data_IF_224713590299
#
_entry.id   IF_224713590299
#
_cell.length_a   1.000
_cell.length_b   1.000
_cell.length_c   1.000
_cell.angle_alpha   90.00
_cell.angle_beta   90.00
_cell.angle_gamma   90.00
#
_symmetry.space_group_name_H-M   'P 1'
#
loop_
_entity.id
_entity.type
_entity.pdbx_description
1 polymer ?
#
# COMPACT_ATOMS: atom_id res chain seq x y z
N UNK A 1 9.93 18.13 20.32
CA UNK A 1 9.82 17.04 19.73
C UNK A 1 9.91 16.04 20.86
N UNK A 2 8.75 15.36 21.15
CA UNK A 2 8.77 14.76 22.59
C UNK A 2 8.56 13.06 21.53
N UNK A 3 8.97 12.45 20.99
CA UNK A 3 9.21 10.97 20.66
C UNK A 3 9.31 10.01 21.25
N UNK A 4 8.52 9.32 21.78
CA UNK A 4 8.53 8.55 22.47
C UNK A 4 8.91 6.90 22.24
N UNK A 5 9.24 6.26 22.96
CA UNK A 5 10.60 5.02 22.85
C UNK A 5 8.96 3.77 21.96
N UNK A 6 8.40 4.33 22.02
CA UNK A 6 6.98 3.69 20.95
C UNK A 6 6.90 4.01 19.61
N UNK A 7 7.20 5.18 19.25
CA UNK A 7 7.77 5.95 18.32
C UNK A 7 8.48 5.63 17.15
N UNK A 8 9.88 5.49 18.17
CA UNK A 8 10.74 4.88 17.22
C UNK A 8 10.87 3.42 17.04
N UNK A 9 10.02 2.67 17.95
CA UNK A 9 10.21 1.16 18.06
C UNK A 9 9.28 0.77 16.58
N UNK A 10 7.79 1.91 16.07
CA UNK A 10 7.31 1.85 15.05
C UNK A 10 7.75 2.34 13.47
N UNK A 11 9.07 3.26 13.56
CA UNK A 11 9.35 4.21 12.41
C UNK A 11 10.48 2.82 12.56
N UNK A 12 11.60 2.56 13.22
CA UNK A 12 12.34 0.75 13.37
C UNK A 12 11.34 -0.17 12.50
N UNK A 13 10.24 -0.35 12.75
CA UNK A 13 9.35 -1.07 12.08
C UNK A 13 9.27 -1.46 10.36
N UNK A 14 8.90 0.31 10.71
CA UNK A 14 8.30 -0.02 9.05
C UNK A 14 9.63 0.45 8.49
N UNK A 15 10.77 1.02 8.54
CA UNK A 15 12.08 0.63 7.95
C UNK A 15 12.51 -0.56 7.91
N UNK A 16 12.89 -1.86 9.07
CA UNK A 16 12.41 -2.47 9.10
C UNK A 16 11.63 -3.71 8.10
N UNK A 17 10.40 -3.34 7.97
CA UNK A 17 9.14 -3.91 6.84
C UNK A 17 9.78 -3.59 5.62
N UNK A 18 10.47 -2.02 4.75
CA UNK A 18 10.95 -2.01 3.74
C UNK A 18 11.91 -1.99 3.04
N UNK A 19 13.18 -2.49 4.06
CA UNK A 19 14.45 -3.01 3.95
C UNK A 19 14.04 -4.43 3.60
N UNK A 20 13.68 -5.15 4.47
CA UNK A 20 13.25 -7.08 4.18
C UNK A 20 12.32 -7.44 3.18
N UNK A 21 11.34 -6.29 2.50
CA UNK A 21 10.69 -6.66 1.71
C UNK A 21 11.36 -5.97 0.71
N UNK A 22 12.29 -4.89 0.12
CA UNK A 22 12.85 -4.55 -0.85
C UNK A 22 13.86 -6.13 -1.34
N UNK A 23 14.50 -6.42 0.04
CA UNK A 23 15.53 -7.76 -0.38
C UNK A 23 14.29 -8.88 -1.09
N UNK A 24 12.83 -9.06 -0.05
CA UNK A 24 12.74 -10.73 -0.97
C UNK A 24 11.84 -9.95 -2.11
N UNK A 25 11.59 -8.66 -2.49
CA UNK A 25 11.33 -8.65 -3.85
C UNK A 25 12.46 -8.58 -4.87
N UNK A 26 13.77 -8.42 -4.47
CA UNK A 26 14.76 -8.80 -5.59
C UNK A 26 15.35 -10.33 -5.45
N UNK A 27 15.07 -10.51 -4.42
CA UNK A 27 15.29 -12.53 -4.54
C UNK A 27 14.36 -13.49 -5.36
N UNK A 28 12.85 -12.19 -5.33
CA UNK A 28 11.84 -13.30 -6.26
C UNK A 28 11.43 -13.02 -7.12
N UNK A 29 11.69 -11.76 -7.26
CA UNK A 29 11.02 -11.21 -8.92
C UNK A 29 11.78 -11.15 -9.65
N UNK A 30 11.61 -11.88 -10.51
CA UNK A 30 12.79 -11.79 -11.61
C UNK A 30 12.44 -10.93 -13.07
N UNK A 31 11.27 -10.89 -12.92
CA UNK A 31 10.76 -9.67 -14.44
C UNK A 31 11.17 -7.99 -13.67
N UNK A 32 11.46 -7.02 -14.70
CA UNK A 32 11.81 -5.76 -14.73
C UNK A 32 10.51 -4.87 -13.80
N UNK A 33 9.11 -5.40 -14.42
CA UNK A 33 8.06 -4.87 -14.01
C UNK A 33 7.61 -5.74 -12.75
N UNK A 34 8.01 -6.52 -12.27
CA UNK A 34 7.55 -6.87 -10.81
C UNK A 34 8.29 -6.28 -10.23
N UNK A 35 9.23 -6.47 -10.48
CA UNK A 35 10.66 -5.69 -9.50
C UNK A 35 9.91 -3.72 -8.94
N UNK A 36 9.72 -3.53 -10.38
CA UNK A 36 9.54 -2.00 -10.12
C UNK A 36 7.66 -2.05 -9.11
N UNK A 37 6.80 -2.82 -9.77
CA UNK A 37 5.58 -3.51 -8.94
C UNK A 37 6.18 -3.51 -7.35
N UNK A 38 6.58 -4.51 -7.09
CA UNK A 38 7.20 -4.69 -6.08
C UNK A 38 7.68 -3.40 -4.65
N UNK A 39 8.77 -2.77 -5.31
CA UNK A 39 9.30 -1.36 -5.16
C UNK A 39 7.84 -0.25 -4.72
N UNK A 40 7.49 -0.09 -5.57
CA UNK A 40 5.93 0.88 -5.67
C UNK A 40 5.20 0.45 -4.68
N UNK A 41 4.70 -0.75 -4.35
CA UNK A 41 3.93 -1.93 -3.64
C UNK A 41 4.44 -0.81 -1.97
N UNK A 42 5.69 -1.32 -2.07
CA UNK A 42 6.66 -1.56 -0.65
C UNK A 42 6.85 0.96 0.11
N UNK A 43 6.96 1.36 -1.06
CA UNK A 43 7.48 2.45 -0.98
C UNK A 43 5.45 3.25 -0.89
N UNK A 44 4.61 3.03 -1.35
CA UNK A 44 3.39 3.52 -1.12
C UNK A 44 2.83 2.91 0.26
N UNK A 45 3.20 1.25 0.75
CA UNK A 45 2.27 1.14 1.83
C UNK A 45 3.26 2.03 3.21
N UNK A 46 4.84 2.17 2.65
CA UNK A 46 5.76 2.93 3.63
C UNK A 46 4.72 4.65 4.18
N UNK A 47 4.74 5.56 2.72
CA UNK A 47 4.23 6.70 3.15
C UNK A 47 2.73 6.55 3.25
N UNK A 48 1.73 5.43 2.71
CA UNK A 48 0.53 5.47 3.38
C UNK A 48 0.74 5.32 4.91
N UNK A 49 1.20 4.49 5.39
CA UNK A 49 1.32 4.34 7.36
C UNK A 49 1.98 5.30 7.81
N UNK A 50 2.44 6.23 6.81
CA UNK A 50 3.11 7.65 7.79
C UNK A 50 2.66 8.47 6.99
N UNK A 51 1.97 8.80 6.57
CA UNK A 51 0.72 9.44 6.22
C UNK A 51 -0.41 9.84 7.19
N UNK A 52 -0.77 8.27 7.25
CA UNK A 52 -2.07 7.94 8.05
C UNK A 52 -1.79 8.29 9.43
N UNK A 53 -0.67 7.92 10.18
CA UNK A 53 -0.03 8.16 11.78
C UNK A 53 0.76 9.47 11.71
N UNK A 54 1.25 9.86 11.13
CA UNK A 54 2.18 11.47 11.69
C UNK A 54 1.29 12.50 11.08
N UNK A 55 0.52 12.60 9.83
CA UNK A 55 -0.24 13.49 9.32
C UNK A 55 -1.61 13.58 9.30
N UNK A 56 -2.35 12.52 9.09
CA UNK A 56 -3.66 12.35 9.74
C UNK A 56 -3.79 12.52 7.83
N UNK A 57 -4.23 11.38 7.30
CA UNK A 57 -5.38 11.10 5.92
C UNK A 57 -6.80 12.17 6.03
N UNK A 58 -7.44 11.15 7.26
CA UNK A 58 -8.93 11.83 7.54
C UNK A 58 -8.48 12.56 8.31
N UNK A 59 -9.10 14.06 8.15
CA UNK A 59 -8.89 14.74 9.39
C UNK A 59 -7.29 14.86 9.90
N UNK A 60 -7.29 15.38 11.28
CA UNK A 60 -6.44 15.32 12.18
C UNK A 60 -5.48 13.94 12.22
N UNK A 61 -4.20 14.03 12.86
CA UNK A 61 -3.47 12.49 13.00
C UNK A 61 -4.10 11.91 13.84
N UNK A 62 -4.55 12.50 15.28
CA UNK A 62 -5.20 11.78 16.29
C UNK A 62 -6.84 11.16 16.03
N UNK A 63 -6.73 11.70 14.47
CA UNK A 63 -8.21 10.76 14.55
C UNK A 63 -7.96 9.45 14.41
N UNK A 64 -9.23 8.56 14.95
CA UNK A 64 -9.30 6.80 14.93
C UNK A 64 -9.25 6.40 13.05
N UNK A 65 -9.98 7.27 12.74
CA UNK A 65 -10.49 6.88 11.35
C UNK A 65 -9.07 6.77 10.62
N UNK A 66 -8.10 7.07 10.60
CA UNK A 66 -6.82 6.82 10.06
C UNK A 66 -6.68 5.22 10.33
N UNK A 67 -6.76 4.81 11.43
CA UNK A 67 -6.55 3.04 11.71
C UNK A 67 -7.36 2.31 10.52
N UNK A 68 -7.52 2.76 10.08
CA UNK A 68 -8.55 1.95 8.62
C UNK A 68 -7.31 1.28 7.58
N UNK A 69 -6.27 2.46 7.14
CA UNK A 69 -5.51 2.42 6.48
C UNK A 69 -4.54 1.38 7.01
N UNK A 70 -4.86 0.69 8.33
CA UNK A 70 -3.72 -0.43 8.72
C UNK A 70 -3.95 -1.66 8.03
N UNK A 71 -5.38 -1.89 7.88
CA UNK A 71 -6.03 -2.77 6.94
C UNK A 71 -5.05 -3.07 5.80
N UNK A 72 -4.75 -2.28 5.02
CA UNK A 72 -4.24 -2.17 3.68
C UNK A 72 -3.16 -3.30 3.71
N UNK A 73 -2.43 -2.95 4.42
CA UNK A 73 -0.80 -3.44 4.56
C UNK A 73 -0.63 -5.17 5.05
N UNK A 74 -1.87 -5.14 5.73
CA UNK A 74 -2.03 -6.42 6.49
C UNK A 74 -2.83 -7.47 5.24
N UNK A 75 -4.00 -7.00 4.56
CA UNK A 75 -4.46 -7.58 3.52
C UNK A 75 -2.78 -7.85 2.49
N UNK A 76 -2.44 -6.75 2.09
CA UNK A 76 -1.45 -7.26 1.43
C UNK A 76 -0.44 -8.40 1.57
N UNK A 77 0.20 -8.54 2.69
CA UNK A 77 0.68 -9.16 3.60
C UNK A 77 0.26 -10.71 3.62
N UNK A 78 -1.12 -10.91 4.04
CA UNK A 78 -1.34 -12.11 4.10
C UNK A 78 -1.64 -12.77 2.21
N UNK A 79 -2.23 -11.83 1.52
CA UNK A 79 -2.04 -12.20 0.32
C UNK A 79 -0.63 -12.65 -0.51
N UNK A 80 -0.03 -11.77 -0.16
CA UNK A 80 2.01 -12.21 -0.40
C UNK A 80 1.97 -13.63 -0.02
N UNK A 81 1.31 -13.71 1.48
CA UNK A 81 1.83 -15.34 1.80
C UNK A 81 0.63 -16.21 1.09
N UNK A 82 -0.28 -16.09 1.27
CA UNK A 82 -1.08 -17.39 0.37
C UNK A 82 -0.83 -16.93 -1.37
N UNK A 83 -0.48 -16.12 -1.93
CA UNK A 83 -0.57 -16.45 -3.49
C UNK A 83 1.67 -16.73 -3.49
N UNK A 84 2.41 -16.85 -2.51
CA UNK A 84 3.50 -17.10 -2.54
C UNK A 84 4.14 -16.64 -3.33
N UNK A 85 4.32 -15.21 -3.44
CA UNK A 85 4.99 -14.00 -4.23
C UNK A 85 4.68 -14.19 -5.67
N UNK A 86 3.90 -14.88 -6.12
CA UNK A 86 3.63 -15.16 -7.66
C UNK A 86 3.10 -14.01 -8.06
N UNK A 87 3.22 -13.25 -9.54
CA UNK A 87 2.86 -12.25 -10.03
C UNK A 87 1.44 -12.49 -10.17
N UNK A 88 1.00 -13.07 -10.85
CA UNK A 88 -0.47 -12.97 -10.99
C UNK A 88 -1.44 -13.55 -9.71
N UNK A 89 -0.83 -13.84 -8.57
CA UNK A 89 -1.33 -13.44 -7.10
C UNK A 89 -1.47 -11.94 -6.72
N UNK A 90 -0.31 -11.68 -6.97
CA UNK A 90 0.44 -10.52 -5.96
C UNK A 90 -0.33 -9.54 -6.99
N UNK A 91 -0.72 -9.31 -7.93
CA UNK A 91 -1.71 -8.71 -8.83
C UNK A 91 -2.93 -8.39 -8.59
N UNK A 92 -3.53 -9.64 -8.08
CA UNK A 92 -4.96 -9.55 -7.17
C UNK A 92 -4.95 -8.75 -6.27
N UNK A 93 -3.89 -9.27 -5.51
CA UNK A 93 -4.12 -8.51 -4.02
C UNK A 93 -3.83 -6.96 -4.18
N UNK A 94 -3.27 -6.63 -4.88
CA UNK A 94 -2.64 -5.59 -5.05
C UNK A 94 -4.19 -4.76 -5.96
N UNK A 95 -4.88 -5.53 -6.72
CA UNK A 95 -6.26 -4.95 -6.88
C UNK A 95 -7.60 -4.73 -5.72
N UNK A 96 -7.40 -5.92 -5.02
CA UNK A 96 -7.84 -5.71 -3.92
C UNK A 96 -7.94 -4.44 -3.17
N UNK A 97 -6.53 -4.64 -2.74
CA UNK A 97 -5.66 -3.25 -1.75
C UNK A 97 -6.13 -1.77 -2.24
N UNK A 98 -6.12 -1.53 -3.72
CA UNK A 98 -6.74 -0.13 -4.35
C UNK A 98 -8.14 -0.11 -4.13
N UNK A 99 -8.57 -1.30 -4.44
CA UNK A 99 -10.13 -1.11 -4.08
C UNK A 99 -10.39 -0.92 -2.85
N UNK A 100 -9.41 -1.49 -1.89
CA UNK A 100 -10.05 -0.92 -0.15
C UNK A 100 -9.52 0.46 0.37
N UNK A 101 -8.58 0.90 -0.16
CA UNK A 101 -7.83 2.48 0.07
C UNK A 101 -9.22 3.23 -0.76
N UNK A 102 -9.54 3.04 -1.97
CA UNK A 102 -10.57 3.95 -2.48
C UNK A 102 -11.62 3.60 -1.56
N UNK A 103 -12.25 2.26 -1.31
CA UNK A 103 -13.08 2.07 -0.11
C UNK A 103 -12.80 3.00 1.28
N UNK A 104 -11.87 2.84 1.67
CA UNK A 104 -12.09 3.66 2.98
C UNK A 104 -12.20 5.21 2.83
N UNK A 105 -11.56 5.65 1.63
CA UNK A 105 -11.35 7.19 1.05
C UNK A 105 -13.27 7.38 1.24
N UNK A 106 -13.47 6.75 0.13
CA UNK A 106 -15.24 6.56 -0.14
C UNK A 106 -16.11 7.03 1.11
N UNK A 107 -15.94 5.68 2.22
CA UNK A 107 -16.73 5.82 3.68
C UNK A 107 -16.15 7.05 4.15
N UNK A 108 -14.58 7.27 4.17
CA UNK A 108 -14.81 9.07 4.91
C UNK A 108 -15.54 9.97 4.56
N UNK A 109 -15.40 9.97 3.11
CA UNK A 109 -16.35 11.61 2.45
C UNK A 109 -18.05 11.29 2.92
N UNK A 110 -18.63 10.31 2.34
CA UNK A 110 -19.98 10.07 2.95
C UNK A 110 -20.23 10.29 4.50
N UNK A 111 -19.14 9.76 4.93
CA UNK A 111 -19.35 9.91 6.57
C UNK A 111 -19.11 10.85 7.18
N UNK A 112 -18.18 11.78 6.60
CA UNK A 112 -17.79 13.28 6.73
C UNK A 112 -16.73 12.67 8.17
N UNK A 113 -16.00 11.71 8.20
CA UNK A 113 -14.97 11.72 9.08
C UNK A 113 -13.72 12.43 9.19
N UNK A 114 -13.48 13.06 8.61
CA UNK A 114 -12.49 14.03 8.20
C UNK A 114 -13.04 15.49 8.57
N UNK A 115 -13.82 15.56 8.72
CA UNK A 115 -14.87 17.31 8.89
C UNK A 115 -14.06 18.24 9.83
N UNK A 116 -13.42 17.98 10.58
CA UNK A 116 -12.66 19.03 11.57
C UNK A 116 -11.46 18.94 11.17
N UNK A 117 -10.75 18.47 9.93
CA UNK A 117 -9.46 19.18 9.18
C UNK A 117 -9.61 20.25 8.71
N UNK A 118 -8.79 20.77 8.94
CA UNK A 118 -8.58 22.14 8.34
C UNK A 118 -8.60 22.10 6.52
N UNK A 119 -8.31 21.20 5.82
CA UNK A 119 -8.22 21.08 4.26
C UNK A 119 -8.74 20.24 3.78
N UNK A 120 -10.09 19.44 4.58
CA UNK A 120 -11.35 18.76 4.34
C UNK A 120 -12.17 19.21 3.45
N UNK A 121 -12.81 18.64 2.14
CA UNK A 121 -12.38 17.30 1.99
C UNK A 121 -11.21 17.10 1.18
N UNK A 122 -10.35 18.39 0.18
CA UNK A 122 -9.54 17.92 -0.80
C UNK A 122 -8.41 17.32 -0.36
N UNK A 123 -7.43 17.69 1.04
CA UNK A 123 -6.57 16.95 1.03
C UNK A 123 -6.77 15.19 1.20
N UNK A 124 -7.95 14.65 1.58
CA UNK A 124 -8.19 13.20 1.94
C UNK A 124 -8.43 12.30 0.61
N UNK A 125 -9.20 13.72 -0.54
CA UNK A 125 -9.53 13.06 -1.81
C UNK A 125 -8.13 12.93 -2.28
N UNK A 126 -7.59 13.63 -2.04
CA UNK A 126 -5.77 13.83 -3.12
C UNK A 126 -5.46 12.54 -2.88
N UNK A 127 -4.99 12.27 -1.75
CA UNK A 127 -4.11 11.30 -0.90
C UNK A 127 -5.07 10.12 -1.38
N UNK A 128 -6.25 9.95 -1.38
CA UNK A 128 -7.14 8.67 -1.87
C UNK A 128 -6.82 8.43 -3.42
N UNK A 129 -6.66 9.21 -3.97
CA UNK A 129 -6.87 9.27 -5.63
C UNK A 129 -5.01 8.85 -6.10
N UNK A 130 -3.72 9.00 -5.25
CA UNK A 130 -2.76 9.15 -5.39
C UNK A 130 -2.71 7.85 -4.56
N UNK A 131 -2.79 7.32 -3.79
CA UNK A 131 -2.85 5.44 -3.09
C UNK A 131 -3.61 5.09 -3.75
N UNK A 132 -4.82 5.15 -4.50
CA UNK A 132 -5.75 4.04 -5.06
C UNK A 132 -4.69 3.95 -6.50
N UNK A 133 -4.46 5.00 -7.24
CA UNK A 133 -3.78 5.16 -8.15
C UNK A 133 -2.44 4.19 -8.22
N UNK A 134 -1.36 4.34 -7.50
CA UNK A 134 -0.96 3.57 -6.72
C UNK A 134 -0.20 2.39 -7.08
N UNK A 135 -1.37 1.86 -6.32
CA UNK A 135 -1.17 0.59 -5.92
C UNK A 135 -2.55 -0.29 -7.14
N UNK A 136 -3.14 0.26 -8.07
CA UNK A 136 -3.85 -0.03 -9.19
C UNK A 136 -2.84 -0.62 -10.55
N UNK A 137 -1.31 0.94 -10.20
CA UNK A 137 -0.58 0.68 -11.17
C UNK A 137 0.30 -0.69 -10.96
N UNK A 138 0.75 0.02 -9.21
CA UNK A 138 1.35 -1.85 -9.72
C UNK A 138 0.86 -3.10 -9.40
N UNK A 139 -0.69 -3.44 -9.20
CA UNK A 139 -1.53 -4.70 -9.48
C UNK A 139 -1.33 -4.55 -11.07
N UNK A 140 -1.51 -3.93 -12.24
CA UNK A 140 -1.23 -3.94 -13.20
C UNK A 140 0.57 -4.05 -13.73
N UNK A 141 1.44 -3.57 -13.34
CA UNK A 141 2.49 -4.07 -13.27
C UNK A 141 2.83 -5.52 -13.02
N UNK A 142 2.54 -6.25 -11.37
CA UNK A 142 2.25 -7.47 -11.88
C UNK A 142 1.50 -8.42 -12.27
N UNK A 143 0.00 -7.78 -12.94
CA UNK A 143 -0.52 -8.19 -13.86
C UNK A 143 0.18 -8.90 -15.66
N UNK A 144 1.21 -7.58 -16.02
CA UNK A 144 2.38 -7.62 -16.91
C UNK A 144 3.04 -8.91 -17.07
N UNK A 145 3.77 -8.50 -15.55
CA UNK A 145 4.68 -9.72 -15.46
C UNK A 145 4.88 -11.06 -15.46
N UNK A 146 3.06 -11.53 -15.04
CA UNK A 146 2.49 -12.61 -14.92
C UNK A 146 2.24 -13.20 -16.32
N UNK A 147 1.72 -12.04 -17.27
CA UNK A 147 1.40 -12.47 -18.88
C UNK A 147 2.96 -12.97 -19.25
N UNK A 148 3.81 -11.90 -19.22
CA UNK A 148 5.26 -12.41 -19.78
C UNK A 148 5.78 -13.74 -19.25
N UNK A 149 5.55 -14.18 -17.99
CA UNK A 149 5.65 -15.27 -17.80
C UNK A 149 4.78 -16.63 -18.35
N UNK A 150 3.88 -16.48 -18.30
CA UNK A 150 3.47 -17.83 -18.90
C UNK A 150 3.32 -18.15 -21.04
N UNK A 151 3.96 -16.09 -21.18
CA UNK A 151 4.44 -16.73 -22.66
C UNK A 151 5.51 -17.14 -23.05
N UNK A 152 6.49 -17.39 -21.98
CA UNK A 152 7.67 -17.80 -22.26
C UNK A 152 7.77 -19.39 -21.24
N UNK A 153 6.63 -19.58 -20.64
CA UNK A 153 6.41 -21.06 -20.37
C UNK A 153 5.76 -21.89 -21.86
N UNK A 154 5.42 -21.02 -22.31
CA UNK A 154 4.85 -22.13 -23.65
C UNK A 154 5.78 -21.79 -24.85
N UNK A 155 6.38 -21.12 -24.89
CA UNK A 155 7.98 -21.73 -26.45
C UNK A 155 9.07 -22.48 -25.82
N UNK A 156 8.53 -23.43 -23.93
CA UNK A 156 9.68 -24.49 -24.15
C UNK A 156 8.73 -25.62 -24.36
#
# INVERSE_FOLDING_TARGET
MNWTIFDYVVAGGMVACLLLGTVLVIRTQRHWAARLAGGLTLIGFFLLVWSAGAVGIIGRSDNDANLAFLALPLVASLGAVITRLRPAGLAVTLAVVAAGQFLIGFVALIGGLGSAGPAWPVDMLVATLVFTALFATAAALFHFAARAQAASSRSR
#
